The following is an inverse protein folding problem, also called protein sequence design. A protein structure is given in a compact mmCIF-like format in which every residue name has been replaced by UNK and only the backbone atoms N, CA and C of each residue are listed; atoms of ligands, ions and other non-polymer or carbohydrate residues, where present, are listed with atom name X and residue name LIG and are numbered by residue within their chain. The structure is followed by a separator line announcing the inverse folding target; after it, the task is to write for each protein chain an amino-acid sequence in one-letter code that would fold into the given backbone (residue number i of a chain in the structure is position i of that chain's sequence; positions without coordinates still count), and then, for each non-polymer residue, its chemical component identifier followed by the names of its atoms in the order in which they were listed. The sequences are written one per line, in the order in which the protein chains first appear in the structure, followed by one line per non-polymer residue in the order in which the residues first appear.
data_IF_291913327202
#
_entry.id   IF_291913327202
#
_cell.length_a   1.000
_cell.length_b   1.000
_cell.length_c   1.000
_cell.angle_alpha   90.00
_cell.angle_beta   90.00
_cell.angle_gamma   90.00
#
_symmetry.space_group_name_H-M   'P 1'
#
loop_
_entity.id
_entity.type
_entity.pdbx_description
1 polymer ?
#
# COMPACT_ATOMS: atom_id res chain seq x y z
N UNK A 1 -9.99 -32.15 1.90
CA UNK A 1 -9.69 -31.86 0.71
C UNK A 1 -10.72 -30.46 0.70
N UNK A 2 -10.12 -28.99 1.10
CA UNK A 2 -11.03 -27.78 0.78
C UNK A 2 -9.55 -26.94 1.52
N UNK A 3 -8.85 -26.36 0.69
CA UNK A 3 -7.31 -25.41 0.96
C UNK A 3 -7.97 -23.87 0.46
N UNK A 4 -8.30 -23.45 0.76
CA UNK A 4 -9.01 -21.59 0.27
C UNK A 4 -9.24 -21.01 1.65
N UNK A 5 -8.82 -20.16 2.23
CA UNK A 5 -8.92 -19.52 3.61
C UNK A 5 -7.97 -19.14 4.07
N UNK A 6 -6.59 -18.87 3.91
CA UNK A 6 -5.41 -18.96 4.15
C UNK A 6 -4.24 -18.30 3.64
N UNK A 7 -4.31 -17.76 2.47
CA UNK A 7 -3.49 -17.38 1.78
C UNK A 7 -3.50 -16.05 1.11
N UNK A 8 -3.97 -15.11 1.71
CA UNK A 8 -3.78 -13.77 1.23
C UNK A 8 -3.44 -12.42 2.32
N UNK A 9 -2.39 -13.20 3.02
CA UNK A 9 -2.68 -12.59 4.37
C UNK A 9 -1.89 -11.11 5.35
N UNK A 10 -1.00 -10.89 3.98
CA UNK A 10 0.22 -9.70 4.97
C UNK A 10 0.21 -8.53 3.98
N UNK A 11 0.39 -8.55 2.86
CA UNK A 11 0.01 -7.29 2.16
C UNK A 11 -1.27 -6.75 1.36
N UNK A 12 -1.50 -7.66 0.77
CA UNK A 12 -3.05 -7.71 0.11
C UNK A 12 -4.53 -8.33 1.01
N UNK A 13 -4.32 -9.01 2.64
CA UNK A 13 -4.99 -8.15 3.83
C UNK A 13 -4.77 -7.11 4.40
N UNK A 14 -3.83 -6.57 4.42
CA UNK A 14 -3.53 -5.61 5.48
C UNK A 14 -4.28 -4.49 4.60
N UNK A 15 -4.07 -4.51 3.49
CA UNK A 15 -4.55 -3.13 2.51
C UNK A 15 -6.26 -3.55 2.19
N UNK A 16 -6.55 -4.66 2.17
CA UNK A 16 -7.71 -5.17 1.60
C UNK A 16 -8.88 -5.29 3.34
N UNK A 17 -8.22 -5.83 4.13
CA UNK A 17 -8.82 -5.48 5.54
C UNK A 17 -8.97 -4.12 6.16
N UNK A 18 -7.96 -3.15 5.63
CA UNK A 18 -7.79 -1.36 6.29
C UNK A 18 -9.03 -1.13 4.99
N UNK A 19 -8.96 -1.24 3.90
CA UNK A 19 -10.31 -0.71 2.80
C UNK A 19 -11.08 -0.98 3.55
N UNK A 20 -11.89 -2.31 3.71
CA UNK A 20 -12.98 -2.39 4.27
C UNK A 20 -13.30 -1.50 6.02
N UNK A 21 -12.41 -1.43 6.65
CA UNK A 21 -12.38 -0.92 8.60
C UNK A 21 -12.10 0.31 8.31
N UNK A 22 -11.20 1.11 7.91
CA UNK A 22 -10.90 2.69 8.27
C UNK A 22 -11.11 3.55 6.69
N UNK A 23 -12.18 3.12 5.42
CA UNK A 23 -13.20 3.83 4.95
C UNK A 23 -14.37 4.64 6.01
N UNK A 24 -14.13 3.44 6.54
CA UNK A 24 -15.32 4.42 8.06
C UNK A 24 -14.92 5.33 9.16
N UNK A 25 -13.90 4.86 9.34
CA UNK A 25 -13.16 5.87 10.48
C UNK A 25 -12.23 7.37 10.17
N UNK A 26 -12.17 7.01 9.27
CA UNK A 26 -11.79 8.84 8.36
C UNK A 26 -13.23 9.67 8.74
N UNK A 27 -14.46 9.26 8.61
CA UNK A 27 -15.10 9.76 8.20
C UNK A 27 -15.75 10.82 9.78
N UNK A 28 -14.70 10.39 10.69
CA UNK A 28 -14.96 11.61 11.88
C UNK A 28 -14.13 12.56 11.95
N UNK A 29 -13.76 13.32 11.26
CA UNK A 29 -13.17 14.57 11.90
C UNK A 29 -13.60 15.29 13.26
N UNK A 30 -13.12 15.62 14.21
CA UNK A 30 -13.96 16.34 15.25
C UNK A 30 -13.99 17.33 15.08
N UNK A 31 -15.59 17.78 14.84
CA UNK A 31 -16.40 18.86 14.59
C UNK A 31 -15.78 20.26 15.80
N UNK A 32 -14.44 20.82 15.33
CA UNK A 32 -14.28 21.79 15.70
C UNK A 32 -15.10 23.08 15.26
N UNK A 33 -16.00 23.46 15.74
CA UNK A 33 -17.07 24.09 15.21
C UNK A 33 -16.19 25.40 15.06
N UNK A 34 -15.95 26.00 14.01
CA UNK A 34 -15.63 27.31 13.09
C UNK A 34 -16.29 28.41 13.59
N UNK A 35 -15.14 29.44 14.01
CA UNK A 35 -15.72 30.91 14.74
C UNK A 35 -16.35 31.62 13.05
N UNK A 36 -17.64 31.62 13.34
CA UNK A 36 -18.20 31.94 12.38
C UNK A 36 -18.55 33.54 12.21
N UNK A 37 -17.39 34.15 12.75
CA UNK A 37 -17.40 35.43 12.35
C UNK A 37 -16.51 36.61 11.47
N UNK A 38 -16.09 35.27 10.65
CA UNK A 38 -15.04 36.07 9.09
C UNK A 38 -16.13 36.14 8.21
N UNK A 39 -16.05 37.00 7.32
CA UNK A 39 -17.15 37.04 6.06
C UNK A 39 -15.59 36.99 5.05
N UNK A 40 -16.04 35.60 4.24
CA UNK A 40 -15.42 35.35 3.32
C UNK A 40 -14.96 34.20 2.72
N UNK A 41 -14.77 33.31 4.09
CA UNK A 41 -14.70 31.75 3.74
C UNK A 41 -16.25 31.22 3.93
N UNK A 42 -16.00 30.28 2.51
CA UNK A 42 -17.51 29.50 2.27
C UNK A 42 -17.43 28.64 3.71
N UNK A 43 -18.73 28.40 4.02
CA UNK A 43 -19.33 27.56 5.11
C UNK A 43 -18.97 26.35 5.24
N UNK A 44 -17.90 26.07 6.15
CA UNK A 44 -17.46 24.89 6.51
C UNK A 44 -18.30 23.75 6.86
N UNK A 45 -19.67 23.69 7.24
CA UNK A 45 -20.59 23.35 6.55
C UNK A 45 -21.45 22.28 5.46
N UNK A 46 -20.76 23.08 4.11
CA UNK A 46 -20.83 23.05 3.07
C UNK A 46 -20.39 22.06 2.19
N UNK A 47 -18.85 21.79 2.72
CA UNK A 47 -17.95 20.57 1.82
C UNK A 47 -19.09 19.44 1.95
N UNK A 48 -18.60 18.60 0.71
CA UNK A 48 -19.08 17.75 0.57
C UNK A 48 -18.32 16.44 1.03
N UNK A 49 -18.34 16.04 2.22
CA UNK A 49 -17.13 15.22 2.48
C UNK A 49 -17.43 13.45 2.23
N UNK A 50 -18.29 13.15 1.51
CA UNK A 50 -18.93 12.25 0.96
C UNK A 50 -18.01 12.28 -0.56
N UNK A 51 -18.13 12.85 -0.92
CA UNK A 51 -17.80 13.75 -2.57
C UNK A 51 -15.80 13.24 -2.03
N UNK A 52 -15.56 14.28 -1.30
CA UNK A 52 -14.13 14.46 -0.94
C UNK A 52 -13.37 12.72 -0.76
N UNK A 53 -14.08 12.09 0.47
CA UNK A 53 -13.42 10.58 0.51
C UNK A 53 -13.79 9.95 -0.54
N UNK A 54 -14.88 9.97 -1.06
CA UNK A 54 -14.99 8.83 -2.62
C UNK A 54 -13.81 9.39 -3.95
N UNK A 55 -13.25 10.93 -3.63
CA UNK A 55 -11.97 11.17 -4.76
C UNK A 55 -11.12 10.46 -4.05
N UNK A 56 -10.62 10.74 -2.71
CA UNK A 56 -9.42 9.67 -2.17
C UNK A 56 -9.35 8.39 -2.17
N UNK A 57 -10.61 7.70 -2.27
CA UNK A 57 -11.00 6.45 -2.22
C UNK A 57 -10.57 6.00 -3.99
N UNK A 58 -11.31 6.39 -4.66
CA UNK A 58 -10.63 6.43 -6.10
C UNK A 58 -9.09 6.60 -6.24
N UNK A 59 -8.47 7.10 -5.70
CA UNK A 59 -6.98 7.67 -5.96
C UNK A 59 -6.33 6.16 -5.24
N UNK A 60 -6.43 6.16 -4.37
CA UNK A 60 -6.33 5.40 -3.50
C UNK A 60 -6.29 3.75 -4.18
N UNK A 61 -7.49 3.42 -4.19
CA UNK A 61 -7.85 2.36 -5.53
C UNK A 61 -6.76 2.39 -6.36
N UNK A 62 -6.72 3.40 -7.44
CA UNK A 62 -5.59 3.25 -8.87
C UNK A 62 -4.71 3.17 -8.26
N UNK A 63 -3.86 3.68 -7.24
CA UNK A 63 -2.39 3.31 -7.35
C UNK A 63 -2.64 1.75 -6.48
N UNK A 64 -3.45 0.98 -5.85
CA UNK A 64 -3.23 -0.25 -5.18
C UNK A 64 -3.42 -1.15 -7.08
N UNK A 65 -4.75 -0.47 -7.62
CA UNK A 65 -4.34 -1.38 -8.91
C UNK A 65 -3.23 -1.62 -9.34
N UNK A 66 -2.95 -0.17 -10.09
CA UNK A 66 -1.36 -0.31 -10.83
C UNK A 66 -0.32 -1.05 -9.43
N UNK A 67 -0.29 -1.35 -8.63
CA UNK A 67 0.70 -2.02 -7.93
C UNK A 67 0.34 -3.94 -8.32
N UNK A 68 -0.77 -4.33 -8.10
CA UNK A 68 -1.02 -5.54 -8.10
C UNK A 68 -0.96 -5.80 -9.62
N UNK A 69 -1.13 -4.82 -10.61
CA UNK A 69 -1.05 -4.91 -12.20
C UNK A 69 0.92 -4.96 -12.54
N UNK A 70 1.60 -4.46 -11.90
CA UNK A 70 3.14 -4.14 -12.15
C UNK A 70 3.65 -5.58 -11.25
N UNK A 71 2.99 -6.21 -10.40
CA UNK A 71 3.80 -7.35 -9.29
C UNK A 71 3.43 -8.62 -10.51
N UNK A 72 1.64 -8.75 -11.01
CA UNK A 72 1.70 -9.54 -11.85
C UNK A 72 2.11 -9.65 -13.33
N UNK A 73 2.43 -8.47 -13.84
CA UNK A 73 3.73 -8.57 -15.02
C UNK A 73 4.98 -8.87 -14.59
N UNK A 74 5.05 -8.75 -13.37
CA UNK A 74 7.12 -8.83 -12.76
C UNK A 74 7.64 -7.34 -13.18
N UNK A 75 7.40 -6.12 -13.08
CA UNK A 75 7.69 -5.07 -13.21
C UNK A 75 7.77 -4.32 -12.20
N UNK A 76 9.15 -4.53 -11.11
CA UNK A 76 9.65 -4.04 -10.01
C UNK A 76 9.69 -2.98 -10.31
N UNK A 77 10.17 -2.04 -11.33
CA UNK A 77 10.07 -0.59 -12.10
C UNK A 77 8.97 -0.02 -11.30
N UNK A 78 7.60 -0.43 -11.32
CA UNK A 78 6.58 0.18 -11.61
C UNK A 78 6.28 -0.20 -9.83
N UNK A 79 6.35 -1.04 -9.68
CA UNK A 79 6.06 -1.83 -7.93
C UNK A 79 7.37 -0.66 -7.47
N UNK A 80 7.68 -0.41 -7.23
CA UNK A 80 9.04 0.83 -6.45
C UNK A 80 8.13 2.06 -6.58
N UNK A 81 7.69 2.56 -7.97
CA UNK A 81 7.58 3.64 -8.41
C UNK A 81 6.29 4.27 -7.21
N UNK A 82 5.25 3.06 -7.10
CA UNK A 82 3.95 2.87 -6.46
C UNK A 82 4.48 2.86 -4.71
N UNK A 83 5.37 2.36 -4.56
CA UNK A 83 5.95 2.23 -3.02
C UNK A 83 6.42 3.57 -2.62
N UNK A 84 7.10 4.68 -3.34
CA UNK A 84 7.26 6.06 -3.00
C UNK A 84 6.11 6.42 -2.52
N UNK A 85 4.81 6.44 -2.94
CA UNK A 85 3.23 7.06 -2.27
C UNK A 85 3.22 6.24 -1.08
N UNK A 86 3.48 4.69 -1.11
CA UNK A 86 2.51 3.99 0.13
C UNK A 86 3.19 4.49 1.42
N UNK A 87 4.96 4.99 0.90
CA UNK A 87 5.18 5.61 2.48
C UNK A 87 4.89 6.39 3.28
N UNK A 88 3.97 7.31 2.61
CA UNK A 88 3.35 8.54 2.95
C UNK A 88 2.04 8.12 3.31
N UNK A 89 1.46 7.16 2.77
CA UNK A 89 0.17 6.21 2.86
C UNK A 89 0.11 5.45 4.56
N UNK A 90 1.15 4.86 4.61
CA UNK A 90 1.57 3.96 5.49
C UNK A 90 1.51 5.38 7.20
N UNK A 91 2.50 6.05 6.91
CA UNK A 91 2.52 7.32 7.80
C UNK A 91 1.14 8.11 8.04
N UNK A 92 0.66 8.38 7.57
CA UNK A 92 -0.98 9.09 7.13
C UNK A 92 -1.84 8.21 7.99
N UNK A 93 -2.10 6.83 7.94
CA UNK A 93 -2.80 6.13 8.33
C UNK A 93 -2.56 5.07 9.84
N UNK A 94 -1.06 5.84 10.28
CA UNK A 94 -1.00 5.38 11.60
C UNK A 94 -0.20 4.06 12.02
N UNK A 95 0.22 3.51 10.85
CA UNK A 95 1.02 2.53 10.33
C UNK A 95 2.25 2.59 10.65
N UNK A 96 3.13 3.52 11.61
CA UNK A 96 4.05 4.29 11.49
C UNK A 96 5.23 2.89 11.83
N UNK A 97 5.52 2.42 12.35
CA UNK A 97 6.18 0.81 11.49
C UNK A 97 6.45 0.80 10.04
N UNK A 98 5.82 0.16 9.45
CA UNK A 98 5.76 0.27 8.00
C UNK A 98 6.02 1.46 7.62
N UNK A 99 5.79 2.67 7.64
CA UNK A 99 6.00 3.67 7.23
C UNK A 99 7.22 4.36 7.45
N UNK A 100 8.04 3.77 8.73
CA UNK A 100 9.09 3.79 9.11
C UNK A 100 10.32 2.68 8.15
N UNK A 101 9.68 1.28 7.88
CA UNK A 101 10.50 0.43 7.24
C UNK A 101 10.97 1.04 5.85
N UNK A 102 9.76 1.51 5.35
CA UNK A 102 9.90 1.88 3.72
C UNK A 102 10.59 3.32 3.65
N UNK A 103 10.96 4.17 4.44
CA UNK A 103 11.19 4.90 4.53
C UNK A 103 13.17 4.50 4.24
N UNK A 104 13.60 3.49 5.12
CA UNK A 104 14.97 2.88 5.73
C UNK A 104 15.03 2.32 4.36
N UNK A 105 14.37 1.34 3.39
CA UNK A 105 14.17 1.12 2.54
C UNK A 105 14.66 2.02 1.01
N UNK A 106 14.27 2.93 1.21
CA UNK A 106 14.14 4.08 0.43
C UNK A 106 15.62 4.76 0.41
N UNK A 107 16.12 5.00 2.09
CA UNK A 107 17.48 5.71 2.03
C UNK A 107 18.49 4.82 1.33
N UNK A 108 17.92 3.68 2.00
CA UNK A 108 19.04 2.32 1.35
C UNK A 108 19.16 1.89 -0.07
N UNK A 109 17.90 2.14 -1.29
CA UNK A 109 17.91 2.45 -2.47
C UNK A 109 18.70 4.12 -2.95
N UNK A 110 18.47 5.27 -2.15
CA UNK A 110 18.63 5.84 -3.01
C UNK A 110 20.62 6.52 -2.02
N UNK A 111 20.87 6.18 -1.33
CA UNK A 111 22.18 6.47 -0.89
C UNK A 111 22.81 5.53 -0.18
N UNK A 112 23.01 4.20 0.38
CA UNK A 112 23.39 3.21 0.76
C UNK A 112 24.00 2.41 0.22
N UNK A 113 22.84 1.11 -0.42
CA UNK A 113 23.38 0.38 -1.40
C UNK A 113 24.27 0.75 -2.76
N UNK A 114 25.28 -0.17 -2.78
CA UNK A 114 25.87 -0.39 -3.77
C UNK A 114 25.21 -1.15 -5.03
N UNK A 115 25.56 -0.83 -6.08
CA UNK A 115 24.46 -1.12 -7.44
C UNK A 115 24.51 -2.75 -7.61
N UNK A 116 25.48 -3.84 -7.23
CA UNK A 116 25.63 -5.11 -7.50
C UNK A 116 24.04 -5.49 -6.28
N UNK A 117 24.30 -4.68 -5.23
CA UNK A 117 23.02 -5.34 -3.96
C UNK A 117 21.50 -4.61 -4.41
N UNK A 118 21.59 -3.83 -5.09
CA UNK A 118 20.72 -2.82 -5.68
C UNK A 118 19.79 -4.17 -6.83
N UNK A 119 20.60 -4.72 -8.06
CA UNK A 119 20.29 -5.59 -8.61
C UNK A 119 19.74 -7.00 -7.97
N UNK A 120 20.98 -7.49 -7.30
CA UNK A 120 20.17 -8.53 -6.09
C UNK A 120 18.81 -8.00 -5.90
N UNK A 121 18.28 -7.25 -4.69
CA UNK A 121 17.84 -7.22 -4.28
C UNK A 121 16.15 -6.78 -5.62
N UNK A 122 15.99 -6.34 -6.44
CA UNK A 122 15.27 -6.31 -7.72
C UNK A 122 15.04 -7.80 -8.31
N UNK A 123 16.22 -8.41 -8.30
CA UNK A 123 16.09 -9.96 -9.17
C UNK A 123 15.23 -10.63 -7.97
N UNK A 124 15.26 -10.22 -6.97
CA UNK A 124 14.80 -11.43 -5.78
C UNK A 124 13.58 -10.57 -5.13
N UNK A 125 13.14 -9.81 -5.67
CA UNK A 125 11.71 -9.07 -5.12
C UNK A 125 10.29 -9.64 -5.47
N UNK A 126 10.46 -10.16 -6.68
CA UNK A 126 9.40 -10.93 -7.38
C UNK A 126 9.92 -12.48 -7.78
N UNK A 127 9.17 -13.38 -7.59
CA UNK A 127 9.38 -14.82 -8.28
C UNK A 127 8.10 -15.34 -9.24
N UNK A 128 8.03 -15.85 -10.07
CA UNK A 128 7.28 -16.85 -10.95
C UNK A 128 7.88 -17.98 -11.40
N UNK A 129 7.53 -19.03 -10.28
CA UNK A 129 7.80 -20.35 -9.85
C UNK A 129 7.17 -21.39 -11.30
N UNK A 130 6.02 -20.81 -12.20
CA UNK A 130 5.28 -21.43 -13.16
C UNK A 130 5.74 -21.04 -14.40
N UNK A 131 6.69 -20.43 -14.52
CA UNK A 131 7.03 -19.56 -15.97
C UNK A 131 6.00 -18.96 -16.83
N UNK A 132 4.96 -19.00 -16.54
CA UNK A 132 4.03 -17.98 -17.39
C UNK A 132 3.81 -16.90 -16.89
N UNK A 133 3.53 -16.07 -18.19
CA UNK A 133 3.55 -14.61 -18.15
C UNK A 133 2.07 -14.36 -17.78
N UNK A 134 2.61 -13.01 -16.74
CA UNK A 134 1.10 -12.39 -15.41
C UNK A 134 1.10 -13.34 -14.59
N UNK A 135 2.02 -14.45 -13.94
CA UNK A 135 2.01 -15.14 -12.85
C UNK A 135 3.15 -14.85 -11.92
N UNK A 136 3.39 -13.65 -11.97
CA UNK A 136 4.64 -12.75 -10.80
C UNK A 136 3.96 -12.98 -9.71
N UNK A 137 5.12 -13.40 -8.94
CA UNK A 137 4.45 -13.03 -7.11
C UNK A 137 5.33 -12.18 -6.61
N UNK A 138 5.19 -11.80 -5.09
CA UNK A 138 5.96 -11.58 -4.42
C UNK A 138 6.85 -12.48 -3.58
N UNK A 139 8.07 -12.16 -3.60
CA UNK A 139 9.15 -13.49 -3.35
C UNK A 139 8.86 -13.84 -1.82
N UNK A 140 8.39 -12.55 -0.68
CA UNK A 140 8.03 -12.79 0.53
C UNK A 140 6.72 -13.65 0.89
N UNK A 141 5.92 -13.34 -0.16
CA UNK A 141 4.91 -14.55 -0.06
C UNK A 141 5.23 -16.05 -0.25
N UNK A 142 5.56 -16.06 -0.99
CA UNK A 142 6.75 -17.55 -1.34
C UNK A 142 7.36 -18.15 -0.15
N UNK A 143 7.90 -16.96 0.41
CA UNK A 143 8.57 -17.71 1.57
C UNK A 143 7.73 -18.09 2.78
N UNK A 144 6.90 -17.05 2.86
CA UNK A 144 6.06 -17.20 3.79
C UNK A 144 4.92 -18.75 3.63
N UNK A 145 4.73 -18.99 2.56
CA UNK A 145 4.11 -20.50 2.16
C UNK A 145 4.80 -21.03 2.38
N UNK A 146 6.49 -21.28 2.37
CA UNK A 146 7.44 -22.28 2.92
C UNK A 146 7.84 -22.36 4.27
N UNK A 147 7.10 -21.31 4.72
CA UNK A 147 7.63 -21.10 6.42
C UNK A 147 5.86 -21.77 7.44
N UNK A 148 5.24 -21.86 6.19
CA UNK A 148 4.01 -22.33 6.74
C UNK A 148 4.11 -23.85 6.51
N UNK A 149 4.53 -24.39 5.64
CA UNK A 149 4.54 -26.08 5.87
C UNK A 149 5.88 -26.46 6.34
N UNK A 150 6.67 -25.54 6.77
CA UNK A 150 7.77 -26.67 7.74
C UNK A 150 7.27 -26.33 9.83
N UNK A 151 6.09 -25.60 9.72
CA UNK A 151 5.98 -25.61 11.19
C UNK A 151 4.78 -27.51 11.03
#
# INVERSE_FOLDING_TARGET
MQPTRTAELIVGQVFHQWMTTNAYSQATYPATHPDTTKPGLADPDTSDLALANTILLMRDTAWYLEFCAAIAEGDIGRVLEVQKILRFYFWGSGNTNYGKEMLELACGFLYDFPEPLKEAIYQNWLVNPSGLDGHWHELDLLQEHHNLWIK
#
